data_IF_819118758008
#
_entry.id   IF_819118758008
#
_cell.length_a   1.000
_cell.length_b   1.000
_cell.length_c   1.000
_cell.angle_alpha   90.00
_cell.angle_beta   90.00
_cell.angle_gamma   90.00
#
_symmetry.space_group_name_H-M   'P 1'
#
loop_
_entity.id
_entity.type
_entity.pdbx_description
1 polymer ?
#
# COMPACT_ATOMS: atom_id res chain seq x y z
N UNK A 1 -9.69 25.74 -12.31
CA UNK A 1 -8.82 25.50 -11.57
C UNK A 1 -8.79 26.69 -10.69
N UNK A 2 -9.17 26.57 -9.22
CA UNK A 2 -9.02 25.64 -8.70
C UNK A 2 -10.33 25.48 -7.65
N UNK A 3 -11.04 23.61 -7.46
CA UNK A 3 -11.99 23.09 -7.11
C UNK A 3 -11.11 22.74 -5.76
N UNK A 4 -11.23 22.80 -4.16
CA UNK A 4 -10.33 22.45 -3.21
C UNK A 4 -11.41 21.55 -2.64
N UNK A 5 -11.06 20.08 -2.02
CA UNK A 5 -11.31 19.28 -1.58
C UNK A 5 -11.35 18.67 -0.21
N UNK A 6 -12.18 18.98 0.92
CA UNK A 6 -12.40 19.44 1.91
C UNK A 6 -13.00 17.78 2.70
N UNK A 7 -12.23 16.91 3.14
CA UNK A 7 -12.32 15.70 4.27
C UNK A 7 -12.86 16.00 5.30
N UNK A 8 -14.10 15.03 5.46
CA UNK A 8 -14.63 15.33 6.86
C UNK A 8 -14.90 13.66 7.29
N UNK A 9 -14.39 13.07 7.98
CA UNK A 9 -14.66 12.03 8.43
C UNK A 9 -15.06 10.83 7.35
N UNK A 10 -15.99 10.22 6.99
CA UNK A 10 -16.63 9.67 5.78
C UNK A 10 -16.93 9.93 4.40
N UNK A 11 -16.71 11.39 4.31
CA UNK A 11 -16.94 11.85 2.94
C UNK A 11 -16.20 12.99 2.43
N UNK A 12 -16.10 13.08 1.00
CA UNK A 12 -15.49 14.43 0.78
C UNK A 12 -16.64 15.21 0.28
N UNK A 13 -16.13 16.67 0.78
CA UNK A 13 -16.39 17.82 0.33
C UNK A 13 -15.57 18.38 -0.65
N UNK A 14 -16.73 19.13 -1.94
CA UNK A 14 -15.82 19.46 -3.10
C UNK A 14 -16.19 21.22 -2.80
N UNK A 15 -15.36 22.24 -2.46
CA UNK A 15 -15.98 23.87 -2.75
C UNK A 15 -15.42 24.33 -3.35
N UNK A 16 -15.88 25.24 -4.04
CA UNK A 16 -15.35 26.59 -4.59
C UNK A 16 -15.01 27.35 -3.63
N UNK A 17 -13.38 27.89 -4.11
CA UNK A 17 -12.84 28.83 -2.97
C UNK A 17 -13.06 30.22 -3.36
N UNK A 18 -13.21 30.62 -4.56
CA UNK A 18 -13.07 31.92 -5.10
C UNK A 18 -14.47 32.00 -4.87
N UNK A 19 -15.70 31.51 -4.99
CA UNK A 19 -17.01 32.03 -4.65
C UNK A 19 -17.31 31.60 -3.36
N UNK A 20 -16.47 30.74 -2.53
CA UNK A 20 -17.12 29.87 -1.51
C UNK A 20 -18.19 29.41 -0.95
N UNK A 21 -18.18 28.37 -2.28
CA UNK A 21 -19.67 27.57 -2.54
C UNK A 21 -19.34 26.40 -2.71
N UNK A 22 -19.99 25.78 -1.66
CA UNK A 22 -20.03 24.04 -1.80
C UNK A 22 -20.92 23.49 -3.01
N UNK A 23 -20.07 22.80 -3.53
CA UNK A 23 -20.57 21.85 -5.05
C UNK A 23 -21.13 20.96 -4.72
N UNK A 24 -20.46 19.55 -3.79
CA UNK A 24 -21.35 18.58 -3.60
C UNK A 24 -20.19 17.49 -2.50
N UNK A 25 -21.03 16.68 -2.11
CA UNK A 25 -20.53 16.00 -1.00
C UNK A 25 -20.38 13.98 -1.76
N UNK A 26 -19.57 13.51 -2.03
CA UNK A 26 -19.13 12.67 -2.13
C UNK A 26 -18.59 11.44 -0.93
N UNK A 27 -19.78 10.60 -0.69
CA UNK A 27 -19.42 9.23 0.16
C UNK A 27 -18.64 8.25 0.07
N UNK A 28 -17.56 8.17 1.03
CA UNK A 28 -16.55 6.87 0.89
C UNK A 28 -17.00 6.06 1.84
N UNK A 29 -17.63 6.08 2.51
CA UNK A 29 -17.95 4.61 3.89
C UNK A 29 -16.43 4.29 4.30
N UNK A 30 -15.73 5.06 4.46
CA UNK A 30 -14.41 4.77 5.20
C UNK A 30 -13.90 6.12 5.77
N UNK A 31 -13.48 5.96 7.18
CA UNK A 31 -12.68 6.85 8.03
C UNK A 31 -11.55 7.17 6.60
N UNK A 32 -11.37 8.83 6.27
CA UNK A 32 -10.12 9.62 5.61
C UNK A 32 -9.55 10.21 6.29
N UNK A 33 -7.75 9.85 6.27
CA UNK A 33 -6.80 10.33 6.77
C UNK A 33 -6.23 11.04 5.57
N UNK A 34 -5.80 11.02 4.72
CA UNK A 34 -5.65 11.40 3.32
C UNK A 34 -6.35 11.74 2.15
N UNK A 35 -5.90 12.51 1.53
CA UNK A 35 -6.71 12.99 0.25
C UNK A 35 -5.24 13.72 -0.24
N UNK A 36 -5.07 13.12 -1.82
CA UNK A 36 -4.45 14.07 -2.55
C UNK A 36 -5.45 14.33 -3.85
N UNK A 37 -5.23 15.53 -4.48
CA UNK A 37 -5.66 15.37 -5.84
C UNK A 37 -4.56 15.65 -6.80
N UNK A 38 -4.88 15.12 -8.05
CA UNK A 38 -4.45 14.64 -9.01
C UNK A 38 -4.05 15.68 -10.02
N UNK A 39 -3.51 15.92 -10.32
CA UNK A 39 -2.89 17.04 -11.59
C UNK A 39 -3.42 17.21 -12.90
N UNK A 40 -4.37 17.73 -13.34
CA UNK A 40 -4.80 17.79 -14.81
C UNK A 40 -2.94 17.90 -15.56
N UNK A 41 -3.29 16.59 -16.45
CA UNK A 41 -2.33 16.91 -17.47
C UNK A 41 -0.83 15.72 -17.10
N UNK A 42 -0.93 14.96 -16.19
CA UNK A 42 -0.37 13.66 -15.38
C UNK A 42 -0.89 12.50 -16.14
N UNK A 43 0.64 11.28 -16.00
CA UNK A 43 -0.06 9.89 -16.70
C UNK A 43 -1.57 9.21 -16.10
N UNK A 44 -1.46 9.72 -14.79
CA UNK A 44 -2.20 9.50 -13.62
C UNK A 44 -3.89 9.75 -14.23
N UNK A 45 -3.79 11.23 -14.49
CA UNK A 45 -5.04 12.00 -14.73
C UNK A 45 -5.91 11.19 -16.49
N UNK A 46 -4.56 10.82 -17.24
CA UNK A 46 -5.25 10.24 -18.48
C UNK A 46 -5.83 8.53 -18.38
N UNK A 47 -5.02 8.15 -17.59
CA UNK A 47 -5.62 6.57 -17.33
C UNK A 47 -6.54 7.02 -16.56
N UNK A 48 -7.22 7.71 -15.59
CA UNK A 48 -8.55 7.77 -15.09
C UNK A 48 -9.66 7.95 -15.74
N UNK A 49 -9.36 9.34 -16.60
CA UNK A 49 -10.11 9.96 -17.90
C UNK A 49 -10.41 9.01 -19.14
N UNK A 50 -9.18 7.84 -18.84
CA UNK A 50 -9.79 6.79 -20.38
C UNK A 50 -10.98 5.78 -19.33
N UNK A 51 -10.81 5.33 -18.37
CA UNK A 51 -12.14 4.85 -17.71
C UNK A 51 -13.21 5.52 -17.64
N UNK A 52 -13.67 6.62 -17.96
CA UNK A 52 -14.81 7.40 -17.86
C UNK A 52 -15.27 6.98 -19.39
N UNK A 53 -14.74 6.59 -20.29
CA UNK A 53 -15.04 6.41 -21.71
C UNK A 53 -16.55 5.47 -22.16
N UNK A 54 -16.94 4.38 -20.88
CA UNK A 54 -17.64 3.61 -21.55
C UNK A 54 -19.36 3.78 -20.82
N UNK A 55 -19.58 5.14 -19.79
CA UNK A 55 -20.28 5.66 -18.93
C UNK A 55 -20.93 6.61 -20.20
N UNK A 56 -21.85 6.64 -20.89
CA UNK A 56 -22.73 7.75 -22.14
C UNK A 56 -22.92 8.80 -21.17
N UNK A 57 -23.28 9.63 -22.47
CA UNK A 57 -23.20 11.43 -22.11
C UNK A 57 -22.23 11.98 -21.77
N UNK A 58 -21.25 12.73 -22.83
CA UNK A 58 -20.68 13.86 -22.89
C UNK A 58 -21.53 14.85 -21.81
N UNK A 59 -21.19 15.17 -20.88
CA UNK A 59 -21.63 16.97 -20.70
C UNK A 59 -20.28 17.72 -20.45
N UNK A 60 -20.77 18.72 -20.09
CA UNK A 60 -19.81 20.25 -20.33
C UNK A 60 -18.35 20.08 -19.92
N UNK A 61 -17.22 21.08 -20.42
CA UNK A 61 -15.91 21.27 -20.61
C UNK A 61 -15.78 21.73 -19.17
N UNK A 62 -15.99 21.35 -17.96
CA UNK A 62 -15.46 21.31 -16.79
C UNK A 62 -14.20 20.46 -16.19
N UNK A 63 -13.28 20.50 -16.48
CA UNK A 63 -12.22 19.80 -16.16
C UNK A 63 -12.54 19.06 -14.73
N UNK A 64 -12.86 17.98 -15.30
CA UNK A 64 -12.61 16.71 -14.22
C UNK A 64 -12.24 16.39 -13.07
N UNK A 65 -11.98 16.43 -11.53
CA UNK A 65 -10.99 17.06 -11.25
C UNK A 65 -11.16 15.29 -10.52
N UNK A 66 -10.04 14.72 -10.39
CA UNK A 66 -9.68 13.26 -9.83
C UNK A 66 -9.10 13.06 -8.36
N UNK A 67 -9.30 12.91 -7.28
CA UNK A 67 -8.30 12.46 -6.26
C UNK A 67 -8.40 11.19 -5.72
N UNK A 68 -7.58 11.07 -4.88
CA UNK A 68 -7.24 9.64 -4.31
C UNK A 68 -7.44 10.09 -2.59
N UNK A 69 -7.76 8.99 -2.02
CA UNK A 69 -8.36 8.76 -1.09
C UNK A 69 -7.32 7.46 -0.15
N UNK A 70 -6.91 7.73 1.15
CA UNK A 70 -6.43 6.48 2.07
C UNK A 70 -7.15 6.89 2.91
N UNK A 71 -7.52 5.61 3.96
CA UNK A 71 -7.66 5.22 5.66
C UNK A 71 -7.71 4.17 6.17
N UNK A 72 -8.58 4.17 7.24
CA UNK A 72 -8.23 3.16 8.28
C UNK A 72 -8.46 1.60 7.49
N UNK A 73 -8.89 2.09 6.80
CA UNK A 73 -8.81 0.66 6.02
C UNK A 73 -7.76 -0.06 4.83
N UNK A 74 -6.92 0.65 5.13
CA UNK A 74 -5.38 0.84 4.34
C UNK A 74 -5.54 0.32 3.19
N UNK A 75 -6.89 1.20 2.21
CA UNK A 75 -6.53 0.97 0.59
C UNK A 75 -6.90 1.84 0.43
N UNK A 76 -6.43 2.36 -1.08
CA UNK A 76 -6.53 3.32 -1.91
C UNK A 76 -7.60 3.01 -2.60
N UNK A 77 -8.11 4.36 -2.56
CA UNK A 77 -9.20 4.64 -3.70
C UNK A 77 -9.09 5.64 -4.50
N UNK A 78 -9.83 5.75 -5.58
CA UNK A 78 -9.55 6.79 -6.80
C UNK A 78 -10.95 7.25 -7.29
N UNK A 79 -10.79 8.70 -7.59
CA UNK A 79 -12.24 8.96 -7.83
C UNK A 79 -12.10 9.65 -8.57
N UNK A 80 -13.64 9.90 -9.12
CA UNK A 80 -14.33 11.19 -10.64
C UNK A 80 -14.96 12.54 -9.20
N UNK A 81 -14.86 13.25 -9.53
CA UNK A 81 -15.37 14.70 -8.54
C UNK A 81 -16.74 15.02 -9.17
N UNK A 82 -16.81 14.69 -10.99
CA UNK A 82 -17.30 15.12 -11.62
C UNK A 82 -18.88 14.39 -11.14
N UNK A 83 -18.64 12.47 -11.45
CA UNK A 83 -19.41 12.07 -11.92
C UNK A 83 -19.48 11.59 -10.10
N UNK A 84 -19.07 11.94 -8.93
CA UNK A 84 -19.13 11.35 -7.50
C UNK A 84 -19.05 9.99 -7.65
N UNK A 85 -18.35 9.49 -8.54
CA UNK A 85 -17.99 7.55 -8.52
C UNK A 85 -16.34 7.24 -8.08
N UNK A 86 -16.75 6.17 -7.51
CA UNK A 86 -15.33 5.36 -7.12
C UNK A 86 -14.79 5.08 -8.41
N UNK A 87 -13.85 5.13 -9.37
CA UNK A 87 -13.35 4.62 -10.73
C UNK A 87 -12.07 3.56 -10.07
N UNK A 88 -11.60 3.55 -9.38
CA UNK A 88 -10.79 2.40 -8.60
C UNK A 88 -10.77 2.25 -7.10
N UNK A 89 -10.63 1.06 -6.57
CA UNK A 89 -10.43 0.63 -5.28
C UNK A 89 -9.80 -0.11 -4.81
N UNK A 90 -8.67 -0.36 -4.32
CA UNK A 90 -7.58 -1.80 -3.76
C UNK A 90 -8.79 -2.57 -3.34
N UNK A 91 -8.65 -3.69 -4.24
CA UNK A 91 -8.88 -5.21 -4.04
C UNK A 91 -8.76 -5.72 -2.58
N UNK A 92 -7.25 -5.16 -2.05
CA UNK A 92 -6.75 -5.79 -0.99
C UNK A 92 -5.00 -5.34 -0.14
N UNK A 93 -5.88 -4.88 1.04
CA UNK A 93 -4.22 -4.03 1.60
C UNK A 93 -3.22 -4.76 1.24
N UNK A 94 -2.21 -3.72 1.09
CA UNK A 94 -0.64 -4.15 1.55
C UNK A 94 -0.28 -3.79 2.81
N UNK A 95 -0.78 -3.33 3.68
CA UNK A 95 -0.41 -2.63 5.18
C UNK A 95 -0.67 -4.19 5.71
N UNK A 96 1.24 -4.03 6.42
CA UNK A 96 1.23 -5.55 7.36
C UNK A 96 0.32 -5.68 8.46
N UNK A 97 -0.18 -6.84 8.35
CA UNK A 97 -1.47 -7.38 9.44
C UNK A 97 -0.78 -8.06 10.84
N UNK A 98 -0.73 -7.17 12.26
CA UNK A 98 0.18 -8.02 13.02
C UNK A 98 -1.07 -8.72 14.04
N UNK A 99 -0.88 -9.94 14.84
CA UNK A 99 -2.29 -10.31 15.58
C UNK A 99 -2.80 -9.86 16.67
N UNK A 100 -1.70 -8.62 17.18
CA UNK A 100 -2.04 -8.02 18.66
C UNK A 100 -3.01 -7.14 18.80
N UNK A 101 -3.40 -6.55 17.85
CA UNK A 101 -4.66 -5.13 18.48
C UNK A 101 -6.05 -5.83 17.54
N UNK A 102 -7.03 -6.46 18.16
CA UNK A 102 -8.54 -6.89 17.68
C UNK A 102 -9.22 -5.21 17.13
N UNK A 103 -8.53 -4.25 17.10
CA UNK A 103 -9.67 -2.83 17.42
C UNK A 103 -8.59 -1.28 16.48
N UNK A 104 -7.72 -1.98 16.57
CA UNK A 104 -6.50 -0.22 15.60
C UNK A 104 -6.79 -0.33 14.45
N UNK A 105 -7.16 1.51 14.19
CA UNK A 105 -7.25 1.39 12.82
C UNK A 105 -5.52 1.04 12.03
N UNK A 106 -5.73 -0.16 10.88
CA UNK A 106 -4.89 -1.10 10.27
C UNK A 106 -4.69 -0.22 9.38
N UNK A 107 -4.30 1.43 8.93
CA UNK A 107 -4.54 1.73 8.16
C UNK A 107 -3.52 2.45 7.45
N UNK A 108 -3.91 3.53 6.37
CA UNK A 108 -2.64 4.77 6.23
C UNK A 108 -2.99 6.15 7.15
N UNK A 109 -2.40 6.81 7.04
CA UNK A 109 -2.34 7.89 8.14
C UNK A 109 -2.20 9.37 7.17
N UNK A 110 -1.52 9.15 6.16
CA UNK A 110 -0.91 9.82 4.90
C UNK A 110 -1.23 9.60 3.56
N UNK A 111 -1.07 9.95 2.91
CA UNK A 111 -0.37 10.04 1.41
C UNK A 111 0.01 11.06 0.77
N UNK A 112 0.59 11.13 -0.24
CA UNK A 112 1.49 12.08 -1.35
C UNK A 112 1.43 11.55 -2.28
N UNK A 113 0.99 12.20 -3.69
CA UNK A 113 1.27 11.91 -4.98
C UNK A 113 2.73 12.44 -5.14
N UNK A 114 3.50 11.50 -5.69
CA UNK A 114 5.35 12.10 -5.59
C UNK A 114 5.71 12.56 -6.80
N UNK A 115 6.39 13.48 -6.77
CA UNK A 115 6.31 14.66 -8.27
C UNK A 115 7.09 13.40 -9.75
N UNK A 116 7.04 14.31 -10.66
CA UNK A 116 7.26 13.60 -11.98
C UNK A 116 6.59 12.14 -12.10
N UNK A 117 4.98 12.23 -11.95
CA UNK A 117 4.42 10.96 -11.92
C UNK A 117 4.97 9.97 -11.79
N UNK A 118 6.01 9.91 -10.31
CA UNK A 118 6.52 8.67 -9.92
C UNK A 118 5.48 7.92 -9.18
N UNK A 119 4.47 8.13 -9.05
CA UNK A 119 3.15 7.41 -8.19
C UNK A 119 3.11 7.79 -6.97
N UNK A 120 2.71 6.94 -6.08
CA UNK A 120 1.81 7.62 -4.50
C UNK A 120 3.00 7.01 -3.72
N UNK A 121 3.07 7.58 -2.55
CA UNK A 121 3.48 7.23 -1.28
C UNK A 121 2.73 7.26 -0.23
N UNK A 122 2.50 6.49 0.35
CA UNK A 122 1.54 5.93 1.61
C UNK A 122 2.31 5.90 3.11
N UNK A 123 1.52 6.68 3.64
CA UNK A 123 2.19 6.41 5.28
C UNK A 123 1.40 5.55 6.08
N UNK A 124 1.97 4.23 6.93
CA UNK A 124 0.79 3.31 7.80
C UNK A 124 1.25 3.71 9.21
N UNK A 125 -0.09 3.01 9.86
CA UNK A 125 0.09 3.80 11.38
C UNK A 125 1.09 2.81 12.20
N UNK A 126 1.83 1.72 11.60
CA UNK A 126 2.83 1.64 12.34
C UNK A 126 4.33 1.38 11.27
N UNK A 127 4.16 2.95 10.93
CA UNK A 127 5.90 3.69 10.36
C UNK A 127 5.80 2.64 9.21
N UNK A 128 5.87 2.33 8.05
CA UNK A 128 5.76 1.88 7.34
C UNK A 128 5.36 2.88 5.70
N UNK A 129 6.57 2.81 5.11
CA UNK A 129 6.47 4.12 3.92
C UNK A 129 6.17 2.81 2.82
N UNK A 130 5.09 3.22 1.89
CA UNK A 130 4.93 2.19 0.99
C UNK A 130 4.51 2.83 -0.37
N UNK A 131 5.85 2.72 -1.24
CA UNK A 131 5.35 3.35 -2.31
C UNK A 131 4.85 2.51 -3.68
N UNK A 132 3.76 3.33 -4.65
CA UNK A 132 2.92 2.57 -5.22
C UNK A 132 3.40 3.12 -6.62
N UNK A 133 3.60 2.01 -8.00
CA UNK A 133 3.46 3.04 -9.18
C UNK A 133 2.00 2.30 -10.01
N UNK A 134 1.55 3.14 -10.79
CA UNK A 134 0.97 2.27 -11.83
C UNK A 134 1.40 1.90 -12.66
N UNK A 135 0.44 0.74 -12.75
CA UNK A 135 0.92 -0.66 -13.74
C UNK A 135 -0.33 -0.39 -14.71
N UNK A 136 -0.37 -0.67 -16.15
CA UNK A 136 -0.68 -0.61 -17.29
C UNK A 136 -1.63 -2.10 -17.31
N UNK A 137 -2.56 -2.67 -16.65
CA UNK A 137 -3.04 -4.25 -17.17
C UNK A 137 -4.12 -4.66 -17.64
N UNK A 138 -3.80 -5.60 -18.81
CA UNK A 138 -4.43 -6.20 -19.39
C UNK A 138 -6.12 -6.20 -19.48
N UNK A 139 -5.96 -6.38 -18.29
CA UNK A 139 -7.64 -7.04 -18.08
C UNK A 139 -8.33 -5.75 -17.16
N UNK A 140 -7.33 -4.77 -16.23
CA UNK A 140 -8.09 -3.91 -14.96
C UNK A 140 -8.22 -2.57 -15.84
N UNK A 141 -7.10 -2.29 -16.92
CA UNK A 141 -6.35 -1.44 -17.61
C UNK A 141 -5.56 -0.73 -16.58
N UNK A 142 -5.79 -0.68 -15.65
CA UNK A 142 -4.51 -0.38 -14.50
C UNK A 142 -4.41 -1.27 -13.25
N UNK A 143 -3.85 -1.00 -12.58
CA UNK A 143 -3.50 -1.24 -11.40
C UNK A 143 -2.26 -0.99 -10.80
N UNK A 144 -2.68 -0.67 -9.07
CA UNK A 144 -1.31 0.27 -8.57
C UNK A 144 -0.92 -1.20 -7.65
N UNK A 145 0.49 -1.20 -8.28
CA UNK A 145 1.42 -2.05 -7.63
C UNK A 145 2.37 -1.41 -6.29
N UNK A 146 2.60 -2.51 -5.48
CA UNK A 146 3.84 -1.60 -4.59
C UNK A 146 4.85 -1.90 -4.96
N UNK A 147 5.94 -1.25 -5.13
CA UNK A 147 6.91 -1.00 -5.91
C UNK A 147 8.07 -1.16 -4.95
N UNK A 148 8.12 -0.38 -3.39
CA UNK A 148 8.52 -0.65 -2.48
C UNK A 148 8.29 -0.47 -1.20
N UNK A 149 8.33 -0.97 0.15
CA UNK A 149 8.45 -0.82 1.12
C UNK A 149 9.80 -0.58 1.92
N UNK A 150 9.15 0.39 3.07
CA UNK A 150 10.33 1.04 3.54
C UNK A 150 9.71 1.04 4.89
N UNK A 151 10.44 -0.19 5.82
CA UNK A 151 10.32 -0.02 7.17
C UNK A 151 10.79 0.57 8.20
N UNK A 152 9.59 1.92 8.65
CA UNK A 152 10.43 3.16 9.74
C UNK A 152 11.36 2.67 10.90
N UNK A 153 10.72 1.99 11.58
CA UNK A 153 10.72 1.16 12.86
C UNK A 153 10.93 -0.87 13.00
N UNK A 154 11.76 -1.04 13.53
CA UNK A 154 12.16 -2.34 13.60
C UNK A 154 11.69 -3.08 15.18
N UNK A 155 11.45 -2.28 15.49
CA UNK A 155 11.41 -2.81 16.98
C UNK A 155 12.57 -3.56 17.84
N UNK A 156 12.66 -4.45 18.38
CA UNK A 156 13.69 -5.10 18.97
C UNK A 156 14.39 -6.26 18.18
N UNK A 157 15.29 -6.12 17.38
CA UNK A 157 16.21 -7.71 16.58
C UNK A 157 16.56 -8.36 17.49
N UNK A 158 15.73 -9.33 17.20
CA UNK A 158 16.12 -10.16 17.98
C UNK A 158 17.04 -11.88 17.06
N UNK A 159 16.79 -11.52 15.79
CA UNK A 159 17.89 -12.45 15.16
C UNK A 159 18.02 -11.89 13.65
N UNK A 160 18.61 -12.08 13.33
CA UNK A 160 19.25 -11.75 11.21
C UNK A 160 19.63 -12.66 10.49
N UNK A 161 19.71 -13.07 9.49
CA UNK A 161 20.49 -14.06 8.76
C UNK A 161 20.30 -13.64 7.39
N UNK A 162 21.32 -13.82 6.54
CA UNK A 162 21.65 -13.82 4.49
C UNK A 162 20.72 -14.97 4.35
N UNK A 163 20.29 -14.35 3.02
CA UNK A 163 19.32 -15.20 2.35
C UNK A 163 19.74 -15.11 0.77
N UNK A 164 19.65 -16.86 0.15
CA UNK A 164 19.75 -16.71 -1.41
C UNK A 164 21.31 -16.86 -1.72
N UNK A 165 21.72 -16.84 -2.89
CA UNK A 165 22.99 -16.78 -3.60
C UNK A 165 23.92 -15.13 -3.44
N UNK A 166 24.95 -14.97 -3.13
CA UNK A 166 25.82 -13.68 -2.96
C UNK A 166 24.99 -12.94 -2.15
N UNK A 167 24.33 -13.77 -0.74
CA UNK A 167 23.76 -13.09 0.69
C UNK A 167 22.57 -11.90 -0.55
N UNK A 168 21.90 -11.87 -1.10
CA UNK A 168 21.10 -11.27 -2.25
C UNK A 168 19.58 -10.43 -0.96
N UNK A 169 19.70 -11.16 0.01
CA UNK A 169 18.73 -10.87 0.90
C UNK A 169 19.21 -10.92 2.25
N UNK A 170 18.16 -10.40 3.32
CA UNK A 170 18.07 -10.57 4.49
C UNK A 170 17.03 -10.51 5.24
N UNK A 171 16.97 -11.55 5.93
CA UNK A 171 16.06 -12.15 6.79
C UNK A 171 16.17 -11.37 8.23
N UNK A 172 15.24 -10.45 8.75
CA UNK A 172 15.10 -9.90 10.54
C UNK A 172 14.25 -10.34 11.01
N UNK A 173 13.84 -11.07 11.78
CA UNK A 173 13.35 -11.25 13.20
C UNK A 173 13.30 -10.24 14.02
N UNK A 174 12.15 -9.63 14.18
CA UNK A 174 11.81 -8.61 15.04
C UNK A 174 11.07 -9.46 16.13
N UNK A 175 10.70 -8.64 17.32
CA UNK A 175 9.81 -8.67 18.77
C UNK A 175 8.53 -8.40 18.24
N UNK A 176 8.15 -8.99 17.07
CA UNK A 176 6.46 -9.79 16.01
C UNK A 176 6.87 -10.77 15.49
N UNK A 177 5.64 -11.50 15.27
CA UNK A 177 5.47 -12.69 14.94
C UNK A 177 5.98 -12.78 13.24
N UNK A 178 6.38 -11.91 13.02
CA UNK A 178 6.58 -11.61 11.22
C UNK A 178 7.86 -11.53 11.13
N UNK A 179 8.60 -12.27 10.05
CA UNK A 179 10.34 -12.07 9.36
C UNK A 179 9.97 -11.03 8.44
N UNK A 180 10.92 -10.22 8.22
CA UNK A 180 10.66 -9.44 7.45
C UNK A 180 12.32 -9.58 6.37
N UNK A 181 12.00 -9.56 5.45
CA UNK A 181 12.97 -9.94 4.88
C UNK A 181 12.99 -8.99 3.34
N UNK A 182 14.82 -8.29 3.33
CA UNK A 182 15.26 -7.15 3.06
C UNK A 182 15.84 -7.57 1.79
N UNK A 183 15.60 -7.02 0.55
CA UNK A 183 16.22 -6.81 -0.77
C UNK A 183 17.57 -5.81 -0.32
N UNK A 184 19.00 -6.40 -0.45
CA UNK A 184 20.25 -6.04 -0.11
C UNK A 184 20.60 -4.87 -1.21
N UNK A 185 19.81 -5.07 -2.17
CA UNK A 185 20.22 -3.98 -3.44
C UNK A 185 19.27 -2.65 -3.38
N UNK A 186 18.09 -2.59 -3.34
CA UNK A 186 17.24 -1.61 -3.14
C UNK A 186 16.78 -1.27 -2.04
N UNK A 187 17.09 -2.43 -0.85
CA UNK A 187 17.11 -1.85 0.87
C UNK A 187 15.69 -1.91 0.81
N UNK A 188 14.65 -2.72 0.12
CA UNK A 188 13.31 -2.44 0.35
C UNK A 188 13.26 -3.81 0.94
N UNK A 189 12.01 -3.49 1.89
CA UNK A 189 11.29 -4.95 2.84
C UNK A 189 10.83 -5.92 2.06
N UNK A 190 11.30 -6.60 1.09
CA UNK A 190 10.32 -7.25 -0.67
C UNK A 190 9.83 -8.21 0.29
N UNK A 191 9.35 -8.97 1.17
CA UNK A 191 8.74 -9.69 1.85
C UNK A 191 8.55 -9.89 3.69
N UNK A 192 7.27 -9.44 3.67
CA UNK A 192 7.00 -10.12 4.90
C UNK A 192 6.69 -11.43 5.16
N UNK A 193 6.97 -11.92 5.90
CA UNK A 193 6.76 -14.13 6.33
C UNK A 193 5.73 -13.93 7.41
N UNK A 194 4.22 -14.14 7.28
CA UNK A 194 3.57 -14.25 8.22
C UNK A 194 3.12 -15.88 8.37
N UNK A 195 2.96 -16.65 9.65
CA UNK A 195 2.79 -17.75 9.64
C UNK A 195 3.02 -18.22 11.54
N UNK A 196 3.60 -17.64 11.82
CA UNK A 196 3.45 -17.58 13.45
C UNK A 196 2.54 -16.65 14.31
N UNK A 197 1.84 -17.49 15.12
CA UNK A 197 1.00 -16.40 16.15
C UNK A 197 1.55 -15.72 17.22
N UNK A 198 3.02 -16.04 17.31
CA UNK A 198 3.88 -15.32 18.59
C UNK A 198 5.33 -14.57 17.71
N UNK A 199 6.35 -14.29 18.63
CA UNK A 199 7.05 -12.90 18.60
C UNK A 199 7.78 -14.25 17.68
N UNK A 200 8.77 -14.32 16.67
CA UNK A 200 9.89 -14.82 15.93
C UNK A 200 11.28 -14.80 16.80
N UNK A 201 11.67 -15.59 17.56
CA UNK A 201 12.59 -15.96 18.67
C UNK A 201 13.83 -16.20 18.12
N UNK A 202 14.00 -16.57 16.62
CA UNK A 202 15.55 -17.25 16.33
C UNK A 202 15.56 -17.34 15.07
N UNK A 203 16.12 -17.10 13.94
CA UNK A 203 16.33 -17.86 12.22
C UNK A 203 17.58 -19.03 12.02
N UNK A 204 17.27 -19.43 11.66
CA UNK A 204 18.38 -20.27 10.75
C UNK A 204 18.19 -20.64 9.56
N UNK A 205 19.42 -21.19 8.81
CA UNK A 205 19.56 -21.31 6.88
C UNK A 205 19.87 -22.96 7.14
N UNK A 206 18.96 -23.54 6.28
CA UNK A 206 19.61 -24.91 6.10
C UNK A 206 18.93 -25.78 4.72
N UNK A 207 19.58 -26.52 4.20
CA UNK A 207 19.60 -27.07 3.13
C UNK A 207 18.79 -28.97 3.42
N UNK A 208 17.22 -28.50 2.81
CA UNK A 208 16.83 -29.90 3.13
C UNK A 208 17.54 -31.20 2.08
N UNK A 209 17.50 -32.30 2.72
CA UNK A 209 17.85 -33.85 1.98
C UNK A 209 17.62 -33.73 0.18
N UNK A 210 16.51 -33.01 0.00
CA UNK A 210 17.09 -32.52 -1.72
C UNK A 210 17.18 -31.61 -1.98
N UNK A 211 18.16 -30.88 -1.86
CA UNK A 211 19.30 -29.66 -1.90
C UNK A 211 18.99 -28.58 -2.14
N UNK A 212 17.59 -28.60 -1.42
CA UNK A 212 16.80 -27.21 -1.39
C UNK A 212 16.98 -26.40 -0.27
N UNK A 213 17.57 -25.05 -0.37
CA UNK A 213 17.89 -24.22 0.90
C UNK A 213 16.35 -23.73 1.68
N UNK A 214 16.29 -23.88 2.25
CA UNK A 214 15.06 -23.52 3.35
C UNK A 214 15.55 -22.19 4.40
N UNK A 215 14.40 -21.29 4.90
CA UNK A 215 14.66 -20.65 5.93
C UNK A 215 14.09 -21.47 7.32
N UNK A 216 14.89 -21.63 8.68
CA UNK A 216 13.91 -21.69 9.45
C UNK A 216 13.98 -21.23 10.74
N UNK A 217 12.71 -20.65 11.46
CA UNK A 217 12.28 -20.13 12.19
C UNK A 217 11.78 -20.74 13.37
N UNK A 218 12.07 -20.03 14.38
CA UNK A 218 11.62 -20.51 15.93
C UNK A 218 10.89 -19.58 16.38
N UNK A 219 9.79 -19.66 17.29
CA UNK A 219 8.77 -18.84 17.73
C UNK A 219 8.40 -19.25 19.10
N UNK A 220 8.00 -17.86 20.08
CA UNK A 220 7.25 -18.44 21.10
C UNK A 220 6.31 -19.44 21.16
N UNK A 221 5.15 -19.05 20.30
CA UNK A 221 4.57 -20.21 19.95
C UNK A 221 4.52 -21.85 19.68
N UNK A 222 5.52 -22.16 20.62
CA UNK A 222 6.34 -23.25 20.46
C UNK A 222 6.33 -24.03 19.77
N UNK A 223 6.27 -23.03 17.90
CA UNK A 223 5.89 -24.48 16.73
C UNK A 223 7.71 -24.02 16.11
N UNK A 224 7.86 -24.08 14.87
CA UNK A 224 9.28 -24.14 13.92
C UNK A 224 8.74 -24.20 12.68
N UNK A 225 8.97 -23.35 11.86
CA UNK A 225 8.48 -23.25 10.50
C UNK A 225 9.43 -23.62 9.56
N UNK A 226 9.25 -24.00 8.71
CA UNK A 226 10.03 -24.57 7.46
C UNK A 226 9.70 -24.05 6.19
N UNK A 227 10.78 -22.61 5.57
CA UNK A 227 10.23 -21.90 4.31
C UNK A 227 11.22 -22.19 3.20
N UNK A 228 10.58 -22.52 2.37
CA UNK A 228 11.28 -22.35 0.94
C UNK A 228 11.86 -21.46 0.38
N UNK A 229 13.08 -21.17 0.39
CA UNK A 229 13.33 -19.80 -0.19
C UNK A 229 13.08 -19.84 -1.69
N UNK A 230 12.93 -20.82 -2.53
CA UNK A 230 12.44 -20.35 -3.75
C UNK A 230 11.05 -19.83 -4.01
N UNK A 231 9.97 -20.41 -3.04
CA UNK A 231 8.96 -19.19 -3.09
C UNK A 231 8.66 -17.71 -2.39
N UNK A 232 9.74 -17.39 -1.90
CA UNK A 232 10.62 -15.92 -1.55
C UNK A 232 10.84 -15.34 -2.79
N UNK A 233 11.16 -15.94 -4.19
CA UNK A 233 12.16 -15.34 -5.27
C UNK A 233 11.00 -15.68 -6.37
N UNK A 234 9.98 -16.17 -5.92
CA UNK A 234 9.05 -15.77 -7.68
C UNK A 234 7.59 -14.77 -7.22
#
# INVERSE_FOLDING_TARGET
MDGHCLLLEEVVNLWDLHDYVFKMTIPTYEVLEGLCVVKPGTELASFLGSCNLQSGKRRDRSSSIYFITVGERGIVGMWDSERAVCLYEQKSSDVTVSSDTDDSPRGFTAAVILPLDQGLLCVTVDHQFLFYSLVVHLEEKFKLMLSKRLVGYNEEILGITFLGKEEKFLAVATNLEQVQVYDMESMSCSYVLAGHTEIVLCLDTCVSSSGRPLLVTGSKDNSLSFLPLNKMLL
#
